data_IF_431800057482
#
_entry.id   IF_431800057482
#
_cell.length_a   1.000
_cell.length_b   1.000
_cell.length_c   1.000
_cell.angle_alpha   90.00
_cell.angle_beta   90.00
_cell.angle_gamma   90.00
#
_symmetry.space_group_name_H-M   'P 1'
#
loop_
_entity.id
_entity.type
_entity.pdbx_description
1 polymer ?
#
# COMPACT_ATOMS: atom_id res chain seq x y z
N UNK A 1 22.08 -25.68 -11.48
CA UNK A 1 20.79 -25.65 -11.91
C UNK A 1 20.16 -24.17 -11.44
N UNK A 2 20.43 -23.37 -12.46
CA UNK A 2 20.10 -21.99 -12.44
C UNK A 2 18.36 -22.10 -11.96
N UNK A 3 18.07 -21.17 -10.95
CA UNK A 3 17.25 -20.91 -11.17
C UNK A 3 16.67 -19.92 -11.94
N UNK A 4 15.34 -20.53 -12.63
CA UNK A 4 14.71 -19.68 -13.72
C UNK A 4 13.77 -18.49 -12.22
N UNK A 5 14.30 -17.47 -12.92
CA UNK A 5 13.85 -15.94 -12.48
C UNK A 5 12.07 -15.74 -13.32
N UNK A 6 11.42 -15.35 -12.91
CA UNK A 6 10.26 -15.70 -12.92
C UNK A 6 10.12 -15.10 -13.98
N UNK A 7 9.44 -15.68 -14.64
CA UNK A 7 8.51 -15.64 -16.42
C UNK A 7 8.45 -13.80 -16.45
N UNK A 8 8.77 -13.75 -17.92
CA UNK A 8 9.12 -12.37 -17.93
C UNK A 8 7.44 -12.38 -18.90
N UNK A 9 6.78 -11.97 -18.28
CA UNK A 9 5.31 -12.46 -18.96
C UNK A 9 4.53 -11.95 -17.74
N UNK A 10 5.04 -12.89 -16.51
CA UNK A 10 4.14 -12.21 -15.18
C UNK A 10 4.69 -10.73 -14.54
N UNK A 11 5.53 -10.02 -14.95
CA UNK A 11 6.28 -8.51 -15.06
C UNK A 11 5.52 -7.97 -15.66
N UNK A 12 4.35 -8.09 -16.38
CA UNK A 12 3.72 -6.97 -17.39
C UNK A 12 2.31 -6.47 -16.60
N UNK A 13 2.03 -7.28 -15.27
CA UNK A 13 1.09 -6.53 -14.55
C UNK A 13 2.16 -5.08 -13.92
N UNK A 14 1.18 -4.13 -13.59
CA UNK A 14 2.05 -2.71 -13.27
C UNK A 14 1.68 -2.88 -12.04
N UNK A 15 3.16 -3.09 -11.92
CA UNK A 15 4.03 -3.85 -10.56
C UNK A 15 4.12 -2.21 -9.67
N UNK A 16 3.69 -2.45 -8.48
CA UNK A 16 3.43 -1.06 -7.61
C UNK A 16 4.98 -0.98 -6.23
N UNK A 17 5.38 -0.03 -6.32
CA UNK A 17 6.02 0.39 -5.26
C UNK A 17 5.74 -0.27 -3.88
N UNK A 18 6.59 -1.03 -3.39
CA UNK A 18 6.65 -1.99 -1.98
C UNK A 18 6.43 -0.98 -1.25
N UNK A 19 6.47 0.44 -1.00
CA UNK A 19 7.19 1.49 -0.15
C UNK A 19 6.00 2.70 -0.27
N UNK A 20 5.49 3.19 -1.59
CA UNK A 20 5.16 4.16 -1.63
C UNK A 20 3.56 4.04 -2.68
N UNK A 21 3.51 2.76 -3.47
CA UNK A 21 2.22 2.36 -3.83
C UNK A 21 2.29 2.70 -5.44
N UNK A 22 3.31 3.83 -5.63
CA UNK A 22 3.53 4.24 -7.20
C UNK A 22 4.06 3.20 -7.97
N UNK A 23 3.66 3.72 -9.52
CA UNK A 23 3.86 2.43 -10.56
C UNK A 23 6.00 2.77 -10.12
N UNK A 24 6.20 1.15 -10.28
CA UNK A 24 7.80 0.69 -10.20
C UNK A 24 8.28 0.86 -11.66
N UNK A 25 9.87 1.50 -11.01
CA UNK A 25 10.22 2.49 -12.63
C UNK A 25 11.48 1.53 -12.79
N UNK A 26 11.48 -0.29 -12.71
CA UNK A 26 12.44 -0.95 -12.72
C UNK A 26 13.55 -0.59 -11.16
N UNK A 27 13.91 -0.58 -10.19
CA UNK A 27 14.11 -0.55 -9.55
C UNK A 27 13.73 -2.04 -8.56
N UNK A 28 14.71 -3.14 -8.04
CA UNK A 28 13.96 -4.06 -7.12
C UNK A 28 15.07 -4.60 -6.23
N UNK A 29 14.27 -5.05 -5.61
CA UNK A 29 15.26 -6.12 -3.91
C UNK A 29 14.34 -7.48 -3.63
N UNK A 30 15.27 -8.61 -3.73
CA UNK A 30 15.52 -9.43 -3.35
C UNK A 30 16.69 -9.71 -2.47
N UNK A 31 15.74 -10.30 -1.26
CA UNK A 31 16.79 -10.62 -0.30
C UNK A 31 18.44 -11.94 0.02
N UNK A 32 19.15 -11.58 -0.24
CA UNK A 32 19.95 -12.62 -0.65
C UNK A 32 19.96 -13.16 -2.26
N UNK A 33 19.07 -12.65 -2.88
CA UNK A 33 19.10 -13.05 -4.17
C UNK A 33 18.35 -14.24 -4.19
N UNK A 34 17.73 -14.70 -2.85
CA UNK A 34 17.04 -15.78 -3.34
C UNK A 34 15.76 -16.08 -3.41
N UNK A 35 15.42 -16.00 -4.76
CA UNK A 35 14.14 -15.55 -5.26
C UNK A 35 12.94 -17.03 -4.94
N UNK A 36 13.79 -17.94 -4.26
CA UNK A 36 12.67 -19.66 -4.24
C UNK A 36 12.38 -19.11 -2.58
N UNK A 37 12.73 -18.30 -1.89
CA UNK A 37 12.75 -18.28 -0.36
C UNK A 37 11.83 -16.59 -0.11
N UNK A 38 12.46 -15.57 -0.94
CA UNK A 38 12.21 -14.17 -0.65
C UNK A 38 11.03 -13.54 -1.63
N UNK A 39 10.33 -12.89 -1.68
CA UNK A 39 9.67 -12.16 -2.40
C UNK A 39 10.34 -10.95 -3.01
N UNK A 40 10.24 -11.06 -4.10
CA UNK A 40 10.67 -9.57 -4.89
C UNK A 40 10.14 -8.71 -5.04
N UNK A 41 10.72 -7.65 -4.17
CA UNK A 41 9.87 -5.90 -3.82
C UNK A 41 10.34 -4.96 -5.07
N UNK A 42 9.35 -4.32 -5.78
CA UNK A 42 9.85 -3.34 -6.90
C UNK A 42 9.37 -2.12 -5.91
N UNK A 43 10.10 -1.02 -6.78
CA UNK A 43 9.99 0.49 -6.37
C UNK A 43 9.83 1.45 -7.31
N UNK A 44 9.72 2.36 -7.54
CA UNK A 44 9.20 3.60 -8.15
C UNK A 44 10.51 4.39 -8.63
N UNK A 45 11.89 4.54 -7.28
CA UNK A 45 12.54 5.06 -7.61
C UNK A 45 14.02 4.72 -6.60
N UNK A 46 15.06 5.33 -6.47
CA UNK A 46 16.12 4.67 -5.78
C UNK A 46 16.25 4.73 -4.06
N UNK A 47 15.36 6.02 -3.83
CA UNK A 47 14.85 6.50 -2.92
C UNK A 47 14.21 5.59 -1.99
N UNK A 48 13.08 4.90 -2.85
CA UNK A 48 12.25 4.30 -2.46
C UNK A 48 13.18 2.65 -2.05
N UNK A 49 13.63 1.98 -3.74
CA UNK A 49 14.47 0.98 -3.15
C UNK A 49 15.36 1.22 -1.52
N UNK A 50 16.10 2.02 -1.47
CA UNK A 50 16.85 2.01 -0.28
C UNK A 50 16.05 1.91 1.11
N UNK A 51 15.08 2.56 0.88
CA UNK A 51 14.08 2.11 2.50
C UNK A 51 13.76 0.72 2.68
N UNK A 52 12.92 0.81 1.00
CA UNK A 52 12.75 -0.82 1.35
C UNK A 52 13.38 -1.85 1.75
N UNK A 53 14.72 -1.76 0.61
CA UNK A 53 15.68 -2.49 1.13
C UNK A 53 16.12 -2.92 2.34
N UNK A 54 16.20 -1.73 3.04
CA UNK A 54 16.55 -1.49 4.60
C UNK A 54 15.71 -2.08 5.67
N UNK A 55 14.47 -2.29 5.05
CA UNK A 55 13.17 -2.46 5.77
C UNK A 55 13.08 -4.40 5.68
N UNK A 56 13.46 -4.33 4.63
CA UNK A 56 13.76 -6.47 4.37
C UNK A 56 14.55 -6.53 4.68
N UNK A 57 15.94 -5.89 4.91
CA UNK A 57 16.99 -6.87 5.56
C UNK A 57 17.17 -7.28 6.93
N UNK A 58 16.52 -5.94 7.49
CA UNK A 58 15.88 -6.06 9.07
C UNK A 58 14.95 -7.28 9.10
N UNK A 59 14.16 -7.48 8.10
CA UNK A 59 13.00 -8.39 8.47
C UNK A 59 13.02 -9.78 7.76
N UNK A 60 14.11 -9.86 7.25
CA UNK A 60 14.58 -11.23 6.61
C UNK A 60 13.65 -11.44 5.33
N UNK A 61 13.92 -9.91 4.53
CA UNK A 61 13.28 -10.34 3.74
C UNK A 61 11.45 -10.30 3.03
N UNK A 62 11.35 -9.87 4.00
CA UNK A 62 9.74 -9.31 3.98
C UNK A 62 9.82 -7.73 4.71
N UNK A 63 8.55 -7.28 3.95
CA UNK A 63 8.10 -5.87 4.38
C UNK A 63 6.49 -6.14 4.38
N UNK A 64 6.36 -6.48 5.65
CA UNK A 64 5.15 -6.53 6.20
C UNK A 64 4.97 -5.10 6.88
N UNK A 65 3.77 -4.44 7.43
CA UNK A 65 3.33 -2.97 7.39
C UNK A 65 4.20 -2.06 7.83
N UNK A 66 5.15 -1.53 7.70
CA UNK A 66 6.31 -0.75 8.55
C UNK A 66 5.51 -0.16 9.81
N UNK A 67 6.81 -0.05 10.36
CA UNK A 67 6.14 0.86 11.90
C UNK A 67 5.68 2.05 11.94
N UNK A 68 6.33 2.39 10.55
CA UNK A 68 5.62 3.97 10.01
C UNK A 68 4.48 4.01 9.75
N UNK A 69 4.10 2.55 9.02
CA UNK A 69 2.19 2.55 8.43
C UNK A 69 1.52 2.08 9.42
N UNK A 70 2.02 1.72 10.61
CA UNK A 70 1.29 1.61 11.88
C UNK A 70 1.34 2.48 13.08
N UNK A 71 2.22 3.60 12.48
CA UNK A 71 1.95 4.64 13.32
C UNK A 71 0.88 5.81 12.80
N UNK A 72 1.24 5.55 11.67
CA UNK A 72 0.37 6.47 10.68
C UNK A 72 -1.28 6.29 10.79
N UNK A 73 -1.11 4.87 10.86
CA UNK A 73 -2.62 4.56 11.23
C UNK A 73 -3.04 5.24 12.71
N UNK A 74 -2.28 5.08 14.04
CA UNK A 74 -2.60 5.69 14.69
C UNK A 74 -2.63 7.10 14.99
N UNK A 75 -1.61 7.83 14.40
CA UNK A 75 -2.22 9.10 14.04
C UNK A 75 -3.51 9.62 13.72
N UNK A 76 -3.92 8.76 12.21
CA UNK A 76 -5.33 9.35 11.90
C UNK A 76 -6.75 9.20 12.87
N UNK A 77 -6.38 8.39 13.73
CA UNK A 77 -7.35 8.65 15.14
C UNK A 77 -7.90 9.63 15.22
N UNK A 78 -6.93 10.45 15.27
CA UNK A 78 -7.80 11.69 15.68
C UNK A 78 -8.49 12.41 14.79
N UNK A 79 -8.41 12.71 13.73
CA UNK A 79 -8.99 13.36 12.36
C UNK A 79 -9.89 12.24 12.09
N UNK A 80 -10.48 11.33 11.96
CA UNK A 80 -11.29 10.07 11.70
C UNK A 80 -12.42 10.48 13.22
N UNK A 81 -12.46 10.46 14.67
CA UNK A 81 -12.96 10.76 15.56
C UNK A 81 -13.45 12.09 15.17
N UNK A 82 -12.66 13.55 14.66
CA UNK A 82 -13.08 14.77 14.46
C UNK A 82 -14.49 14.75 13.44
N UNK A 83 -13.95 13.68 12.32
CA UNK A 83 -14.67 13.74 11.40
C UNK A 83 -16.34 13.32 11.56
N UNK A 84 -16.08 12.13 12.39
CA UNK A 84 -17.12 11.20 13.11
C UNK A 84 -18.27 12.64 13.30
N UNK A 85 -17.47 12.92 14.69
CA UNK A 85 -18.06 14.20 16.14
C UNK A 85 -18.82 15.06 15.27
N UNK A 86 -18.56 15.53 14.25
CA UNK A 86 -19.24 16.73 13.20
C UNK A 86 -20.12 16.20 12.10
N UNK A 87 -20.19 14.90 12.06
CA UNK A 87 -21.36 14.27 11.29
C UNK A 87 -22.53 13.98 12.05
N UNK A 88 -22.20 13.62 13.69
CA UNK A 88 -22.93 13.01 14.45
C UNK A 88 -22.77 11.53 14.81
N UNK A 89 -22.08 11.24 14.05
CA UNK A 89 -21.71 9.24 14.24
C UNK A 89 -21.30 8.77 15.12
N UNK A 90 -20.48 9.13 16.29
CA UNK A 90 -19.39 8.49 16.83
C UNK A 90 -19.98 8.12 18.13
N UNK A 91 -21.62 7.99 18.07
CA UNK A 91 -22.10 6.83 19.14
C UNK A 91 -21.62 5.78 19.37
N UNK A 92 -22.14 4.94 17.72
CA UNK A 92 -21.19 3.80 17.51
C UNK A 92 -20.48 3.47 18.13
N UNK A 93 -19.00 4.45 18.24
CA UNK A 93 -17.58 4.17 18.36
C UNK A 93 -17.30 3.83 19.44
N UNK A 94 -18.45 4.35 20.81
CA UNK A 94 -17.77 4.58 21.94
C UNK A 94 -17.55 2.96 22.51
N UNK A 95 -17.40 2.10 21.46
CA UNK A 95 -17.56 1.06 22.53
C UNK A 95 -16.84 0.10 22.17
N UNK A 96 -16.07 0.79 21.11
CA UNK A 96 -15.07 -0.35 19.81
C UNK A 96 -13.41 -0.13 19.94
N UNK A 97 -12.83 -1.29 19.62
CA UNK A 97 -11.49 -1.29 20.10
C UNK A 97 -10.69 -0.37 19.39
N UNK A 98 -9.71 -0.27 19.77
CA UNK A 98 -8.82 0.98 19.11
C UNK A 98 -8.12 0.27 17.56
N UNK A 99 -8.56 -1.18 17.58
CA UNK A 99 -8.31 -2.25 16.87
C UNK A 99 -9.04 -2.34 15.78
N UNK A 100 -10.11 -2.01 16.12
CA UNK A 100 -11.42 -2.14 15.48
C UNK A 100 -11.36 -0.51 14.22
N UNK A 101 -11.45 0.33 15.07
CA UNK A 101 -11.01 1.37 14.74
C UNK A 101 -9.73 1.61 13.65
N UNK A 102 -8.12 0.57 13.54
CA UNK A 102 -7.20 0.39 12.70
C UNK A 102 -7.97 0.56 11.77
N UNK A 103 -8.57 -1.02 11.53
CA UNK A 103 -9.25 -1.72 10.64
C UNK A 103 -9.96 -0.98 10.13
N UNK A 104 -11.14 0.32 10.18
CA UNK A 104 -12.26 1.01 9.53
C UNK A 104 -10.90 2.01 8.87
N UNK A 105 -10.45 2.76 9.24
CA UNK A 105 -8.87 3.55 8.48
C UNK A 105 -8.05 2.79 7.69
N UNK A 106 -8.03 1.74 7.73
CA UNK A 106 -7.49 0.90 6.64
C UNK A 106 -8.04 0.40 5.67
N UNK A 107 -9.41 -0.08 5.87
CA UNK A 107 -10.22 -0.24 4.37
C UNK A 107 -10.38 0.77 3.67
N UNK A 108 -10.46 2.26 4.81
CA UNK A 108 -11.19 3.35 3.61
C UNK A 108 -9.67 3.57 2.98
N UNK A 109 -8.28 3.50 3.83
CA UNK A 109 -7.19 4.38 2.81
C UNK A 109 -6.37 3.39 1.79
N UNK A 110 -6.85 1.93 2.30
CA UNK A 110 -6.52 0.95 1.07
C UNK A 110 -7.48 1.30 0.17
N UNK A 111 -8.68 0.97 0.17
CA UNK A 111 -10.39 1.22 -1.07
C UNK A 111 -9.20 2.89 -2.01
N UNK A 112 -9.12 3.78 -0.99
CA UNK A 112 -8.66 4.90 -1.93
C UNK A 112 -7.56 4.70 -2.63
N UNK A 113 -6.59 3.83 -2.38
CA UNK A 113 -5.14 3.81 -2.84
C UNK A 113 -5.61 2.95 -3.89
N UNK A 114 -6.13 1.65 -4.04
CA UNK A 114 -6.12 0.80 -4.78
C UNK A 114 -7.15 1.66 -5.97
N UNK A 115 -8.13 2.39 -5.86
CA UNK A 115 -8.67 3.24 -6.53
C UNK A 115 -8.01 3.90 -7.39
N UNK A 116 -7.08 5.05 -6.61
CA UNK A 116 -5.86 5.66 -7.23
C UNK A 116 -5.21 4.93 -8.61
N UNK A 117 -4.57 3.71 -7.61
CA UNK A 117 -3.64 3.15 -9.02
C UNK A 117 -4.16 2.53 -10.18
N UNK A 118 -5.73 2.26 -9.87
CA UNK A 118 -6.63 1.59 -11.15
C UNK A 118 -6.28 2.67 -11.83
N UNK A 119 -7.25 4.25 -11.76
CA UNK A 119 -7.25 5.04 -12.37
C UNK A 119 -5.78 5.64 -12.87
N UNK A 120 -4.74 5.65 -12.36
CA UNK A 120 -3.84 5.72 -13.21
C UNK A 120 -3.02 4.81 -13.94
N UNK A 121 -3.13 3.58 -14.25
CA UNK A 121 -3.01 2.44 -15.12
C UNK A 121 -3.94 2.87 -16.13
N UNK A 122 -5.08 3.30 -15.92
CA UNK A 122 -5.75 3.84 -17.30
C UNK A 122 -5.13 4.99 -17.54
N UNK A 123 -4.53 5.48 -18.82
CA UNK A 123 -4.34 6.85 -19.60
C UNK A 123 -5.62 7.60 -19.16
N UNK A 124 -5.74 8.35 -18.57
CA UNK A 124 -6.81 9.53 -18.41
C UNK A 124 -6.63 10.02 -20.16
N UNK A 125 -7.66 9.88 -20.32
CA UNK A 125 -7.81 10.31 -21.95
C UNK A 125 -8.89 11.77 -21.80
N UNK A 126 -9.31 12.36 -20.70
CA UNK A 126 -10.02 13.47 -20.33
C UNK A 126 -10.10 13.60 -19.21
N UNK A 127 -9.44 14.64 -18.31
CA UNK A 127 -9.30 15.00 -17.09
C UNK A 127 -10.44 15.27 -16.53
N UNK A 128 -11.78 14.17 -16.39
CA UNK A 128 -12.83 14.40 -15.25
C UNK A 128 -12.91 12.91 -14.76
N UNK A 129 -13.17 13.45 -13.49
CA UNK A 129 -13.62 12.61 -12.70
C UNK A 129 -14.54 11.60 -13.09
N UNK A 130 -14.57 10.43 -13.20
CA UNK A 130 -15.75 9.49 -13.09
C UNK A 130 -16.20 8.82 -12.10
N UNK A 131 -17.63 9.74 -12.66
CA UNK A 131 -18.60 9.92 -11.19
C UNK A 131 -19.49 8.64 -11.27
N UNK A 132 -18.75 7.56 -11.27
CA UNK A 132 -19.26 6.04 -10.68
C UNK A 132 -19.94 5.83 -9.59
N UNK A 133 -21.31 5.84 -9.50
CA UNK A 133 -21.90 6.10 -7.63
C UNK A 133 -21.57 4.55 -6.79
N UNK A 134 -20.36 4.85 -6.29
CA UNK A 134 -19.82 4.21 -5.38
C UNK A 134 -20.97 3.44 -4.21
N UNK A 135 -21.08 2.28 -4.15
CA UNK A 135 -22.04 1.73 -3.14
C UNK A 135 -21.78 2.21 -1.97
N UNK A 136 -22.15 3.00 -1.37
CA UNK A 136 -22.34 3.21 -0.02
C UNK A 136 -23.37 4.46 0.73
#
# INVERSE_FOLDING_TARGET
>A
MAARGPDRDLLAEVALCAVCAREARGFGYCHGLRWDRHPYHRFCSRRCQDVGSAIAQRNNGMIDKTAREARAIRDARTPFAEALTDLGLMEPFFHRSAADIDRLIEAAVTGYIDSMQDQAAHKERTGTVLDDPIPF
#
